data_IF_728952967569
#
_entry.id   IF_728952967569
#
_cell.length_a   1.000
_cell.length_b   1.000
_cell.length_c   1.000
_cell.angle_alpha   90.00
_cell.angle_beta   90.00
_cell.angle_gamma   90.00
#
_symmetry.space_group_name_H-M   'P 1'
#
loop_
_entity.id
_entity.type
_entity.pdbx_description
1 polymer ?
#
# COMPACT_ATOMS: atom_id res chain seq x y z
N UNK A 1 1.28 2.42 -3.39
CA UNK A 1 1.31 0.78 -2.98
C UNK A 1 1.57 0.45 -1.36
N UNK A 2 1.35 1.21 -0.43
CA UNK A 2 2.00 1.51 0.42
C UNK A 2 0.95 0.81 1.52
N UNK A 3 -0.25 0.57 0.99
CA UNK A 3 -1.44 -0.42 1.52
C UNK A 3 -0.98 -1.83 1.30
N UNK A 4 -0.23 -2.52 0.70
CA UNK A 4 -0.15 -3.98 0.65
C UNK A 4 1.39 -4.38 1.63
N UNK A 5 1.99 -3.05 2.24
CA UNK A 5 3.06 -3.73 3.18
C UNK A 5 2.32 -4.29 4.40
N UNK A 6 1.98 -5.29 4.54
CA UNK A 6 1.25 -6.09 5.87
C UNK A 6 2.02 -5.91 7.15
N UNK A 7 2.88 -6.19 6.86
CA UNK A 7 4.15 -5.65 8.39
C UNK A 7 4.31 -4.33 8.50
N UNK A 8 4.23 -3.54 7.79
CA UNK A 8 4.09 -2.17 7.93
C UNK A 8 5.99 -2.03 7.22
N UNK A 9 5.87 -0.63 7.45
CA UNK A 9 7.59 -0.02 7.13
C UNK A 9 8.21 1.35 7.57
N UNK A 10 9.55 1.44 7.66
CA UNK A 10 10.33 2.76 8.67
C UNK A 10 10.78 3.08 7.55
N UNK A 11 10.86 4.13 7.99
CA UNK A 11 12.03 5.00 6.36
C UNK A 11 12.31 6.04 7.26
N UNK A 12 13.67 5.97 7.59
CA UNK A 12 14.31 7.01 8.13
C UNK A 12 15.04 7.86 7.19
N UNK A 13 14.35 9.22 7.68
CA UNK A 13 15.59 10.42 5.92
C UNK A 13 16.39 10.89 6.85
N UNK A 14 16.91 10.88 7.89
CA UNK A 14 18.09 10.80 8.37
C UNK A 14 19.50 9.61 8.14
N UNK A 15 19.01 8.41 7.78
CA UNK A 15 19.44 7.60 7.66
C UNK A 15 20.52 7.41 6.02
N UNK A 16 21.59 7.01 6.38
CA UNK A 16 22.57 6.76 5.11
C UNK A 16 22.23 6.28 3.99
N UNK A 17 21.03 5.23 4.21
CA UNK A 17 20.72 4.06 3.76
C UNK A 17 19.13 4.40 3.53
N UNK A 18 18.76 5.71 3.38
CA UNK A 18 17.12 5.71 2.96
C UNK A 18 16.46 5.67 1.76
N UNK A 19 17.70 5.74 0.98
CA UNK A 19 17.22 5.50 -0.79
C UNK A 19 17.18 3.89 -0.66
N UNK A 20 18.09 2.95 0.39
CA UNK A 20 17.95 1.57 0.18
C UNK A 20 16.77 1.03 0.62
N UNK A 21 16.00 1.64 1.78
CA UNK A 21 14.66 1.84 2.42
C UNK A 21 13.89 2.09 1.38
N UNK A 22 13.62 2.86 0.61
CA UNK A 22 13.04 3.35 -0.27
C UNK A 22 12.54 2.40 -1.69
N UNK A 23 13.37 2.10 -1.58
CA UNK A 23 13.83 1.28 -2.61
C UNK A 23 13.13 -0.51 -2.47
N UNK A 24 14.05 -0.67 -1.02
CA UNK A 24 13.20 -2.15 -0.60
C UNK A 24 11.74 -2.27 -0.45
N UNK A 25 11.16 -0.98 0.06
CA UNK A 25 9.57 -0.94 0.57
C UNK A 25 8.93 -0.90 -1.11
N UNK A 26 9.54 -0.26 -1.23
CA UNK A 26 8.56 -0.24 -2.98
C UNK A 26 8.83 -1.46 -3.63
N UNK A 27 10.12 -1.93 -3.75
CA UNK A 27 10.33 -3.43 -4.16
C UNK A 27 9.25 -4.29 -3.53
N UNK A 28 9.02 -4.19 -2.17
CA UNK A 28 8.27 -5.20 -1.92
C UNK A 28 6.38 -5.02 -1.80
N UNK A 29 6.28 -3.63 -1.84
CA UNK A 29 4.69 -3.27 -2.16
C UNK A 29 4.70 -3.59 -3.52
N UNK A 30 5.59 -3.43 -4.63
CA UNK A 30 5.07 -3.67 -6.01
C UNK A 30 4.58 -5.52 -6.40
N UNK A 31 5.90 -6.39 -5.69
CA UNK A 31 5.32 -7.80 -5.40
C UNK A 31 4.13 -8.34 -4.96
N UNK A 32 4.00 -7.47 -3.80
CA UNK A 32 2.57 -7.96 -3.03
C UNK A 32 1.24 -7.29 -3.70
N UNK A 33 1.64 -6.10 -3.98
CA UNK A 33 0.43 -5.85 -5.40
C UNK A 33 0.20 -6.81 -6.56
N UNK A 34 1.58 -7.28 -7.09
CA UNK A 34 1.17 -8.22 -8.28
C UNK A 34 0.64 -9.74 -8.04
N UNK A 35 1.27 -10.20 -6.63
CA UNK A 35 0.93 -11.31 -5.99
C UNK A 35 -0.51 -11.47 -5.79
N UNK A 36 -1.32 -10.19 -5.27
CA UNK A 36 -2.88 -10.09 -5.19
C UNK A 36 -3.86 -10.10 -6.32
N UNK A 37 -3.04 -9.10 -7.09
CA UNK A 37 -3.80 -9.05 -8.18
C UNK A 37 -3.99 -10.65 -9.09
N UNK A 38 -2.54 -11.41 -9.44
CA UNK A 38 -2.23 -13.03 -9.71
C UNK A 38 -3.24 -13.81 -8.96
N UNK A 39 -4.07 -13.75 -7.59
CA UNK A 39 -4.67 -14.81 -7.19
C UNK A 39 -5.77 -14.23 -7.35
N UNK A 40 -6.45 -13.30 -7.77
CA UNK A 40 -7.19 -12.79 -8.39
C UNK A 40 -7.81 -13.07 -10.03
N UNK A 41 -6.99 -13.73 -10.50
CA UNK A 41 -6.62 -14.09 -11.84
C UNK A 41 -6.54 -12.61 -12.90
N UNK A 42 -6.16 -11.90 -12.24
CA UNK A 42 -5.55 -10.55 -13.22
C UNK A 42 -4.26 -10.40 -13.26
N UNK A 43 -3.78 -10.16 -14.43
CA UNK A 43 -2.52 -10.51 -15.40
C UNK A 43 -2.14 -8.66 -15.60
N UNK A 44 -1.93 -8.29 -14.49
CA UNK A 44 -1.26 -6.86 -14.18
C UNK A 44 0.01 -6.81 -14.53
N UNK A 45 1.04 -6.05 -15.42
CA UNK A 45 2.16 -5.70 -15.46
C UNK A 45 2.86 -4.53 -15.39
N UNK A 46 2.27 -3.32 -15.90
CA UNK A 46 2.37 -2.12 -15.81
C UNK A 46 1.79 -1.00 -14.62
N UNK A 47 2.18 0.03 -13.95
CA UNK A 47 1.56 0.82 -13.33
C UNK A 47 0.56 1.43 -13.61
N UNK A 48 0.10 1.46 -14.78
CA UNK A 48 -1.40 2.00 -15.58
C UNK A 48 -2.42 0.64 -15.44
N UNK A 49 -1.81 -0.67 -16.14
CA UNK A 49 -2.65 -1.69 -15.62
C UNK A 49 -3.19 -2.47 -14.32
N UNK A 50 -2.46 -1.86 -13.38
CA UNK A 50 -2.25 -2.29 -12.18
C UNK A 50 -3.51 -1.59 -11.49
N UNK A 51 -3.12 -0.01 -11.97
CA UNK A 51 -4.62 1.00 -11.41
C UNK A 51 -5.56 0.87 -11.83
N UNK A 52 -5.60 0.18 -13.32
CA UNK A 52 -6.87 0.14 -13.95
C UNK A 52 -7.53 -1.06 -12.85
N UNK A 53 -6.81 -2.00 -12.85
CA UNK A 53 -7.06 -3.20 -11.92
C UNK A 53 -7.86 -3.28 -10.26
N UNK A 54 -7.23 -2.06 -10.26
CA UNK A 54 -7.54 -1.33 -8.47
C UNK A 54 -8.47 -0.90 -8.24
N UNK A 55 -8.84 0.03 -9.23
CA UNK A 55 -10.01 0.53 -9.45
C UNK A 55 -10.86 0.18 -8.83
N UNK A 56 -11.49 -1.00 -9.86
CA UNK A 56 -12.69 -1.88 -9.56
C UNK A 56 -13.00 -2.32 -7.83
N UNK A 57 -11.50 -3.15 -7.83
CA UNK A 57 -11.61 -3.66 -5.92
C UNK A 57 -11.45 -2.64 -4.91
N UNK A 58 -11.19 -1.58 -5.58
CA UNK A 58 -11.65 -0.27 -4.05
C UNK A 58 -13.49 -0.33 -3.95
N UNK A 59 -14.02 0.32 -5.22
CA UNK A 59 -15.05 0.26 -5.52
C UNK A 59 -15.90 -0.48 -5.15
N UNK A 60 -15.84 -2.14 -4.73
CA UNK A 60 -16.19 -2.94 -4.51
C UNK A 60 -15.81 -3.67 -2.61
N UNK A 61 -15.28 -2.87 -1.88
CA UNK A 61 -15.10 -2.64 -0.88
C UNK A 61 -13.37 -3.71 -0.36
N UNK A 62 -13.47 -4.80 -1.90
CA UNK A 62 -12.14 -5.16 -1.60
C UNK A 62 -11.27 -4.86 -1.14
N UNK A 63 -10.83 -3.62 -1.01
CA UNK A 63 -9.46 -3.03 -0.28
C UNK A 63 -9.63 -2.49 0.89
N UNK A 64 -11.05 -2.69 1.00
CA UNK A 64 -11.00 -2.18 2.36
C UNK A 64 -10.94 -2.79 3.78
N UNK A 65 -10.76 -4.05 3.97
CA UNK A 65 -9.63 -4.70 5.42
C UNK A 65 -8.19 -4.14 4.91
N UNK A 66 -7.81 -3.72 3.76
CA UNK A 66 -6.25 -3.87 3.37
C UNK A 66 -6.49 -2.38 4.56
N UNK A 67 -7.09 -1.11 3.77
CA UNK A 67 -7.15 0.06 4.33
C UNK A 67 -7.09 0.43 6.12
N UNK A 68 -8.09 -0.64 6.46
CA UNK A 68 -8.08 -0.86 8.30
C UNK A 68 -7.13 -1.31 8.38
N UNK A 69 -6.24 -2.50 7.95
CA UNK A 69 -4.77 -2.72 8.15
C UNK A 69 -3.86 -1.55 8.29
N UNK A 70 -3.87 -0.96 7.25
CA UNK A 70 -2.99 -0.43 6.83
C UNK A 70 -3.32 1.23 8.12
N UNK A 71 -4.20 1.35 8.36
CA UNK A 71 -4.37 2.54 9.25
C UNK A 71 -4.45 2.34 10.54
N UNK A 72 -4.61 0.48 11.03
CA UNK A 72 -4.14 0.16 12.36
C UNK A 72 -2.41 0.08 12.65
N UNK A 73 -1.71 -0.39 11.73
CA UNK A 73 -0.01 0.53 11.52
C UNK A 73 0.18 1.48 11.46
N UNK A 74 -0.27 2.50 11.13
CA UNK A 74 -0.50 3.78 11.65
C UNK A 74 -0.43 4.28 13.09
N UNK A 75 -2.02 3.95 12.99
CA UNK A 75 -1.68 3.93 14.27
C UNK A 75 -1.50 3.87 16.10
N UNK A 76 -0.19 2.50 14.99
CA UNK A 76 0.19 1.77 16.72
C UNK A 76 2.06 2.29 16.26
N UNK A 77 1.94 3.40 15.27
CA UNK A 77 3.54 3.81 14.46
C UNK A 77 4.44 2.20 14.15
N UNK A 78 3.98 1.39 13.42
CA UNK A 78 4.55 0.96 13.11
C UNK A 78 4.78 1.06 11.53
N UNK A 79 4.10 2.50 10.55
CA UNK A 79 4.67 2.69 9.55
C UNK A 79 4.98 3.54 9.93
N UNK A 80 6.81 4.21 9.82
CA UNK A 80 7.08 5.23 10.00
C UNK A 80 7.48 6.26 8.67
N UNK A 81 6.61 7.22 7.83
CA UNK A 81 6.85 7.61 6.56
C UNK A 81 6.78 8.97 6.81
N UNK A 82 8.79 9.64 6.31
CA UNK A 82 8.43 11.12 6.39
C UNK A 82 7.97 11.82 5.21
N UNK A 83 6.75 11.18 4.22
CA UNK A 83 5.65 11.91 3.99
C UNK A 83 4.95 12.77 4.38
N UNK A 84 4.41 13.87 3.64
CA UNK A 84 3.24 14.70 4.78
C UNK A 84 1.98 14.33 5.00
N UNK A 85 1.90 14.18 6.40
CA UNK A 85 0.27 13.36 6.84
C UNK A 85 -0.73 13.52 5.81
N UNK A 86 -0.47 14.53 4.91
CA UNK A 86 -1.97 14.45 4.00
C UNK A 86 -2.05 13.71 3.00
N UNK A 87 -0.59 12.94 2.56
CA UNK A 87 -0.71 11.35 1.79
C UNK A 87 -1.01 10.50 2.54
N UNK A 88 -1.23 10.39 3.79
CA UNK A 88 -1.65 9.51 4.23
C UNK A 88 -2.66 8.42 4.78
N UNK A 89 -3.76 9.97 4.57
CA UNK A 89 -5.31 9.33 5.08
C UNK A 89 -5.88 9.73 4.14
N UNK A 90 -5.39 9.23 2.36
CA UNK A 90 -6.31 9.36 1.43
C UNK A 90 -7.20 8.63 0.99
N UNK A 91 -6.98 7.35 1.92
CA UNK A 91 -7.55 6.42 1.40
C UNK A 91 -8.72 6.04 2.14
N UNK A 92 -10.01 5.89 1.41
CA UNK A 92 -11.32 6.16 2.98
C UNK A 92 -11.63 4.50 2.13
N UNK A 93 -11.97 3.93 3.68
CA UNK A 93 -13.07 2.92 2.98
C UNK A 93 -14.59 3.00 2.50
N UNK A 94 -14.82 2.14 1.73
CA UNK A 94 -16.09 2.50 0.70
C UNK A 94 -17.21 2.16 1.63
N UNK A 95 -17.26 1.66 2.66
CA UNK A 95 -18.31 0.99 3.92
C UNK A 95 -19.42 0.72 2.90
N UNK A 96 -19.38 -0.90 3.18
CA UNK A 96 -21.19 -1.23 2.82
C UNK A 96 -21.70 -1.82 4.46
N UNK A 97 -22.60 -0.81 4.58
CA UNK A 97 -23.69 -0.50 5.88
C UNK A 97 -24.63 -1.87 5.19
#
# INVERSE_FOLDING_TARGET
>A
MKLFLDGGFKLDNRAKDYKDQVLDAGSRAQDAVLAFLKARGTKAKGAGSVLRALRPLHKTGVLDERIIAYKRLLAIGSILDPAPVDTHDILAVVGHV
#
